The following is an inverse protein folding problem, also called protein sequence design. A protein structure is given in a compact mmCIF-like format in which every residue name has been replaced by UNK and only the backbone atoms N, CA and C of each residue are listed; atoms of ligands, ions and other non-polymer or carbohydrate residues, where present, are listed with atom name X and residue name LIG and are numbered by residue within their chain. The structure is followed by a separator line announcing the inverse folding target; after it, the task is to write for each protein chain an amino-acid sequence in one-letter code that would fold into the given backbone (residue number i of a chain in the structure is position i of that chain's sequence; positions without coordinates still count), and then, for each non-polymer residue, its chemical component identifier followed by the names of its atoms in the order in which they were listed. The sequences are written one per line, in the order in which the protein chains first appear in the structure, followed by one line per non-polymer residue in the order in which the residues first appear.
data_IF_030024718285
#
_entry.id   IF_030024718285
#
_cell.length_a   1.000
_cell.length_b   1.000
_cell.length_c   1.000
_cell.angle_alpha   90.00
_cell.angle_beta   90.00
_cell.angle_gamma   90.00
#
_symmetry.space_group_name_H-M   'P 1'
#
loop_
_entity.id
_entity.type
_entity.pdbx_description
1 polymer ?
#
# COMPACT_ATOMS: atom_id res chain seq x y z
N UNK A 1 5.22 -26.30 -10.08
CA UNK A 1 3.52 -26.56 -9.65
C UNK A 1 2.80 -25.58 -8.98
N UNK A 2 3.89 -24.29 -8.67
CA UNK A 2 2.78 -23.15 -8.14
C UNK A 2 1.72 -22.64 -9.57
N UNK A 3 2.21 -22.68 -10.72
CA UNK A 3 1.02 -22.59 -11.85
C UNK A 3 0.41 -23.65 -12.79
N UNK A 4 0.29 -24.65 -11.83
CA UNK A 4 -0.56 -25.84 -12.31
C UNK A 4 -1.34 -26.56 -11.23
N UNK A 5 -1.85 -25.51 -9.98
CA UNK A 5 -2.78 -25.55 -9.01
C UNK A 5 -3.80 -24.70 -9.44
N UNK A 6 -4.90 -25.24 -8.39
CA UNK A 6 -6.00 -24.10 -8.24
C UNK A 6 -5.73 -23.04 -7.57
N UNK A 7 -6.60 -22.13 -6.80
CA UNK A 7 -5.98 -21.01 -6.72
C UNK A 7 -6.27 -21.13 -5.27
N UNK A 8 -7.02 -22.08 -4.75
CA UNK A 8 -6.71 -22.99 -3.41
C UNK A 8 -5.67 -23.52 -2.97
N UNK A 9 -4.88 -24.02 -3.80
CA UNK A 9 -3.97 -25.13 -3.58
C UNK A 9 -2.65 -23.62 -3.24
N UNK A 10 -2.29 -22.66 -4.27
CA UNK A 10 -1.43 -22.02 -3.44
C UNK A 10 -2.00 -21.37 -2.32
N UNK A 11 -3.19 -21.05 -1.93
CA UNK A 11 -3.85 -20.46 -0.55
C UNK A 11 -2.94 -21.16 0.14
N UNK A 12 -3.35 -22.71 0.02
CA UNK A 12 -3.46 -23.48 1.17
C UNK A 12 -1.64 -23.59 1.09
N UNK A 13 -0.82 -23.78 0.42
CA UNK A 13 0.86 -23.81 0.41
C UNK A 13 1.47 -22.51 1.47
N UNK A 14 0.69 -21.59 0.85
CA UNK A 14 0.96 -19.84 1.27
C UNK A 14 0.69 -20.06 3.01
N UNK A 15 -0.41 -20.46 3.65
CA UNK A 15 -0.35 -20.62 5.24
C UNK A 15 0.24 -22.11 5.25
N UNK A 16 0.14 -22.33 4.69
CA UNK A 16 1.38 -23.69 5.09
C UNK A 16 3.05 -23.31 5.33
N UNK A 17 3.05 -22.40 4.38
CA UNK A 17 4.98 -22.00 4.17
C UNK A 17 4.33 -20.92 5.28
N UNK A 18 3.36 -20.26 5.73
CA UNK A 18 3.61 -19.15 7.18
C UNK A 18 3.96 -19.88 8.03
N UNK A 19 2.75 -21.05 8.31
CA UNK A 19 3.17 -21.48 9.65
C UNK A 19 4.92 -22.21 10.18
N UNK A 20 4.80 -22.96 8.73
CA UNK A 20 6.01 -23.67 8.95
C UNK A 20 7.63 -22.74 9.15
N UNK A 21 7.69 -21.30 8.15
CA UNK A 21 8.47 -20.51 8.24
C UNK A 21 8.95 -19.17 9.53
N UNK A 22 7.39 -19.56 10.32
CA UNK A 22 7.40 -18.27 11.35
C UNK A 22 8.65 -18.77 12.76
N UNK A 23 9.16 -19.48 12.31
CA UNK A 23 10.57 -19.16 13.31
C UNK A 23 11.69 -18.59 12.42
N UNK A 24 11.87 -18.23 11.17
CA UNK A 24 12.36 -17.26 10.64
C UNK A 24 12.02 -16.19 10.00
N UNK A 25 10.62 -16.11 10.17
CA UNK A 25 10.12 -15.26 8.78
C UNK A 25 8.95 -15.03 10.00
N UNK A 26 8.19 -14.12 10.46
CA UNK A 26 6.63 -14.07 11.36
C UNK A 26 5.51 -14.16 10.26
N UNK A 27 4.98 -15.02 10.94
CA UNK A 27 3.80 -15.21 9.92
C UNK A 27 2.93 -13.87 9.89
N UNK A 28 2.84 -12.97 10.33
CA UNK A 28 2.79 -11.55 9.89
C UNK A 28 2.78 -10.85 8.52
N UNK A 29 3.99 -11.10 8.35
CA UNK A 29 4.38 -10.72 7.02
C UNK A 29 4.14 -11.44 5.73
N UNK A 30 3.46 -13.40 6.03
CA UNK A 30 2.45 -13.24 4.93
C UNK A 30 1.11 -12.94 4.73
N UNK A 31 0.38 -11.84 6.01
CA UNK A 31 -0.85 -11.45 5.71
C UNK A 31 -1.29 -11.11 4.45
N UNK A 32 -0.19 -10.10 3.64
CA UNK A 32 -1.11 -9.07 2.88
C UNK A 32 -0.97 -10.10 1.65
N UNK A 33 -0.21 -11.09 1.67
CA UNK A 33 -0.03 -12.12 0.37
C UNK A 33 -1.41 -13.05 0.37
N UNK A 34 -1.75 -13.48 1.90
CA UNK A 34 -2.52 -14.79 2.10
C UNK A 34 -4.44 -13.78 2.25
N UNK A 35 -4.40 -12.81 2.53
CA UNK A 35 -5.55 -12.05 2.05
C UNK A 35 -5.90 -11.74 0.34
N UNK A 36 -4.53 -11.61 -0.02
CA UNK A 36 -4.82 -11.40 -1.76
C UNK A 36 -5.29 -12.63 -2.50
N UNK A 37 -4.77 -13.65 -1.50
CA UNK A 37 -5.55 -15.25 -2.22
C UNK A 37 -6.39 -15.52 -2.17
N UNK A 38 -7.63 -14.80 -0.86
CA UNK A 38 -8.78 -14.78 -0.21
C UNK A 38 -9.26 -14.77 -0.93
N UNK A 39 -9.08 -13.89 -1.95
CA UNK A 39 -10.34 -13.29 -2.64
C UNK A 39 -10.83 -13.77 -3.44
N UNK A 40 -12.47 -14.16 -3.90
CA UNK A 40 -12.99 -15.20 -4.97
C UNK A 40 -12.70 -14.06 -5.97
N UNK A 41 -13.48 -13.16 -6.10
CA UNK A 41 -13.51 -12.14 -6.98
C UNK A 41 -12.41 -11.03 -7.58
N UNK A 42 -12.34 -10.43 -9.13
CA UNK A 42 -11.37 -9.34 -9.26
C UNK A 42 -10.60 -8.29 -8.02
N UNK A 43 -9.24 -8.73 -7.85
CA UNK A 43 -8.73 -8.40 -6.62
C UNK A 43 -8.60 -7.35 -6.73
N UNK A 44 -9.21 -6.34 -5.42
CA UNK A 44 -9.40 -4.68 -5.13
C UNK A 44 -8.06 -4.25 -5.57
N UNK A 45 -8.15 -2.86 -6.27
CA UNK A 45 -6.45 -2.61 -6.16
C UNK A 45 -6.09 -2.04 -5.05
N UNK A 46 -7.09 -1.69 -4.28
CA UNK A 46 -6.36 -1.43 -2.64
C UNK A 46 -5.30 -2.35 -1.62
N UNK A 47 -5.74 -3.61 -2.35
CA UNK A 47 -5.17 -4.58 -1.53
C UNK A 47 -3.63 -4.71 -2.04
N UNK A 48 -3.29 -4.59 -3.04
CA UNK A 48 -2.11 -4.17 -4.00
C UNK A 48 -0.39 -3.80 -3.42
N UNK A 49 -1.16 -2.92 -2.72
CA UNK A 49 0.22 -2.47 -1.88
C UNK A 49 0.61 -3.26 -0.41
N UNK A 50 -1.02 -3.47 0.19
CA UNK A 50 -0.58 -4.62 1.31
C UNK A 50 0.26 -5.88 1.19
N UNK A 51 -0.26 -6.64 -0.25
CA UNK A 51 0.63 -7.62 -0.79
C UNK A 51 1.97 -7.14 -1.21
N UNK A 52 2.10 -6.41 -1.88
CA UNK A 52 3.63 -5.72 -2.20
C UNK A 52 4.18 -5.51 -1.01
N UNK A 53 4.47 -4.86 0.34
CA UNK A 53 4.54 -4.47 0.82
C UNK A 53 4.98 -5.55 1.67
N UNK A 54 4.04 -7.07 1.68
CA UNK A 54 4.44 -8.00 2.60
C UNK A 54 5.22 -8.84 1.37
N UNK A 55 5.30 -9.10 0.15
CA UNK A 55 6.05 -9.38 -0.44
C UNK A 55 7.60 -8.64 -0.32
N UNK A 56 7.40 -7.68 -0.21
CA UNK A 56 8.75 -6.75 0.28
C UNK A 56 9.55 -7.00 1.48
N UNK A 57 8.73 -7.25 2.82
CA UNK A 57 8.76 -7.48 3.70
C UNK A 57 9.41 -8.89 3.98
N UNK A 58 8.87 -10.06 2.92
CA UNK A 58 9.15 -11.30 3.06
C UNK A 58 10.96 -11.21 2.66
N UNK A 59 11.03 -10.82 1.69
CA UNK A 59 12.19 -10.96 1.24
C UNK A 59 13.52 -10.07 2.01
N UNK A 60 13.47 -9.03 2.65
CA UNK A 60 13.83 -8.62 3.39
C UNK A 60 13.94 -9.31 4.56
N UNK A 61 12.92 -10.08 5.01
CA UNK A 61 13.27 -10.90 6.56
C UNK A 61 14.19 -12.20 6.31
N UNK A 62 13.51 -12.83 5.07
CA UNK A 62 14.90 -13.66 4.25
C UNK A 62 16.27 -13.41 3.94
N UNK A 63 16.02 -12.32 3.73
CA UNK A 63 17.59 -11.84 3.66
C UNK A 63 18.28 -11.92 4.87
N UNK A 64 17.44 -11.40 5.94
CA UNK A 64 18.24 -11.07 7.32
C UNK A 64 18.27 -12.41 8.23
N UNK A 65 17.17 -13.10 7.98
CA UNK A 65 17.45 -14.86 8.67
C UNK A 65 18.37 -15.52 7.57
N UNK A 66 19.14 -15.29 6.56
CA UNK A 66 19.90 -16.30 5.79
C UNK A 66 21.12 -16.68 6.29
N UNK A 67 21.90 -15.96 7.06
CA UNK A 67 22.73 -16.47 7.83
C UNK A 67 22.61 -17.43 9.29
N UNK A 68 21.56 -17.08 9.59
CA UNK A 68 21.06 -18.52 11.01
C UNK A 68 20.20 -19.60 9.76
N UNK A 69 19.91 -19.49 8.89
CA UNK A 69 19.35 -20.29 7.79
C UNK A 69 20.18 -21.58 7.18
N UNK A 70 21.83 -20.57 7.22
CA UNK A 70 23.31 -21.21 6.69
C UNK A 70 23.71 -21.52 7.81
N UNK A 71 23.37 -21.53 8.98
CA UNK A 71 23.91 -21.97 10.30
C UNK A 71 23.94 -23.97 10.61
N UNK A 72 24.88 -24.34 10.63
CA UNK A 72 25.14 -25.81 10.48
C UNK A 72 24.76 -26.70 9.13
N UNK A 73 24.92 -26.29 7.58
CA UNK A 73 24.65 -26.21 6.81
C UNK A 73 26.52 -26.05 5.76
N UNK A 74 27.07 -27.19 5.54
CA UNK A 74 28.07 -27.35 5.31
C UNK A 74 28.54 -27.75 3.38
N UNK A 75 29.32 -27.30 3.20
CA UNK A 75 29.79 -27.62 1.09
C UNK A 75 28.49 -27.68 0.04
N UNK A 76 27.76 -28.58 -0.43
CA UNK A 76 27.17 -28.52 -1.11
C UNK A 76 25.72 -28.02 -0.76
N UNK A 77 25.09 -28.83 0.09
CA UNK A 77 24.20 -28.33 1.04
C UNK A 77 23.78 -26.90 1.05
N UNK A 78 25.10 -26.31 1.78
CA UNK A 78 24.96 -24.72 1.74
C UNK A 78 25.07 -23.68 0.77
N UNK A 79 25.84 -24.16 -0.59
CA UNK A 79 25.75 -23.51 -2.04
C UNK A 79 24.15 -23.82 -2.20
N UNK A 80 23.38 -24.82 -2.12
CA UNK A 80 22.29 -25.02 -3.07
C UNK A 80 21.31 -24.34 -2.19
N UNK A 81 21.22 -24.32 -0.97
CA UNK A 81 20.36 -23.60 0.19
C UNK A 81 20.24 -21.77 -0.10
N UNK A 82 22.02 -21.67 -0.39
CA UNK A 82 22.09 -20.60 -0.68
C UNK A 82 21.61 -19.66 -1.65
N UNK A 83 21.62 -20.54 -2.68
CA UNK A 83 20.80 -20.03 -4.28
C UNK A 83 19.67 -20.22 -3.95
N UNK A 84 19.30 -21.14 -3.40
CA UNK A 84 18.29 -20.70 -3.31
C UNK A 84 17.21 -19.59 -2.72
N UNK A 85 17.75 -19.31 -1.63
CA UNK A 85 17.61 -18.12 -0.73
C UNK A 85 16.96 -16.99 -2.07
N UNK A 86 18.63 -16.85 -2.84
CA UNK A 86 19.14 -15.80 -3.24
C UNK A 86 17.47 -15.52 -4.51
N UNK A 87 17.18 -17.07 -5.28
CA UNK A 87 16.12 -17.38 -5.92
C UNK A 87 14.64 -16.71 -5.55
N UNK A 88 14.30 -17.16 -4.42
CA UNK A 88 13.15 -16.97 -3.71
C UNK A 88 13.11 -15.16 -3.53
N UNK A 89 13.89 -14.23 -2.71
CA UNK A 89 14.21 -13.10 -2.73
C UNK A 89 13.95 -12.05 -3.77
N UNK A 90 14.85 -12.67 -5.08
CA UNK A 90 14.82 -12.63 -6.32
C UNK A 90 13.16 -12.41 -6.71
N UNK A 91 12.49 -13.77 -6.66
CA UNK A 91 11.16 -13.74 -7.28
C UNK A 91 10.16 -12.55 -6.34
N UNK A 92 10.30 -12.99 -5.09
CA UNK A 92 9.50 -11.95 -4.17
C UNK A 92 9.85 -10.58 -4.68
N UNK A 93 11.14 -9.70 -4.83
CA UNK A 93 11.04 -8.53 -5.11
C UNK A 93 10.16 -8.39 -6.36
N UNK A 94 10.53 -9.27 -7.79
CA UNK A 94 9.78 -9.15 -9.00
C UNK A 94 8.89 -9.80 -8.65
N UNK A 95 7.99 -10.18 -7.93
CA UNK A 95 6.57 -10.42 -7.66
C UNK A 95 6.08 -8.89 -7.33
N UNK A 96 6.57 -8.47 -5.76
CA UNK A 96 6.14 -7.34 -6.04
C UNK A 96 5.69 -5.91 -6.40
N UNK A 97 6.97 -5.78 -7.55
CA UNK A 97 6.92 -4.72 -8.90
C UNK A 97 5.35 -5.26 -9.55
N UNK A 98 4.96 -6.30 -9.69
CA UNK A 98 3.65 -6.49 -10.46
C UNK A 98 2.86 -5.51 -9.98
N UNK A 99 2.61 -5.49 -8.75
CA UNK A 99 1.64 -4.24 -7.87
C UNK A 99 2.09 -2.53 -7.85
N UNK A 100 3.01 -2.14 -8.75
CA UNK A 100 2.83 -1.12 -8.72
C UNK A 100 2.08 -0.51 -10.04
N UNK A 101 1.51 0.80 -9.92
CA UNK A 101 0.65 1.11 -10.78
C UNK A 101 1.35 0.98 -12.38
N UNK A 102 0.58 0.19 -12.99
CA UNK A 102 1.14 0.11 -14.47
C UNK A 102 2.00 -1.22 -14.56
N UNK A 103 1.97 -1.83 -13.32
CA UNK A 103 3.08 -3.40 -13.48
C UNK A 103 2.14 -4.87 -13.56
N UNK A 104 0.88 -4.37 -13.07
CA UNK A 104 -0.01 -5.88 -13.28
C UNK A 104 -1.26 -5.08 -14.24
N UNK A 105 -1.02 -5.73 -15.78
CA UNK A 105 -2.05 -5.67 -16.59
C UNK A 105 -3.07 -7.17 -16.57
N UNK A 106 -4.24 -6.53 -15.99
CA UNK A 106 -5.37 -7.88 -16.11
C UNK A 106 -5.58 -7.74 -17.46
N UNK A 107 -5.82 -9.14 -18.06
CA UNK A 107 -6.11 -8.87 -19.54
C UNK A 107 -7.12 -8.30 -19.63
N UNK A 108 -7.82 -7.32 -20.72
CA UNK A 108 -8.87 -6.79 -20.89
C UNK A 108 -10.32 -8.04 -20.82
N UNK A 109 -10.15 -9.19 -21.04
CA UNK A 109 -10.61 -10.33 -20.52
C UNK A 109 -10.39 -10.80 -19.74
N UNK A 110 -11.50 -10.74 -18.46
CA UNK A 110 -11.12 -11.61 -16.94
C UNK A 110 -11.42 -13.06 -17.82
N UNK A 111 -10.33 -13.94 -17.60
CA UNK A 111 -9.99 -15.36 -17.71
C UNK A 111 -11.40 -15.78 -17.36
N UNK A 112 -11.73 -14.96 -16.13
CA UNK A 112 -13.08 -15.58 -15.86
C UNK A 112 -15.01 -15.49 -16.16
N UNK A 113 -14.33 -14.69 -17.07
CA UNK A 113 -15.58 -14.44 -17.85
C UNK A 113 -15.88 -15.45 -19.35
N UNK A 114 -14.73 -16.17 -19.30
CA UNK A 114 -15.12 -17.71 -20.19
C UNK A 114 -15.57 -18.67 -19.62
N UNK A 115 -15.50 -18.80 -17.79
CA UNK A 115 -15.28 -20.41 -16.93
C UNK A 115 -17.19 -20.18 -16.80
N UNK A 116 -18.29 -20.80 -17.34
CA UNK A 116 -19.46 -20.76 -17.29
C UNK A 116 -19.36 -20.60 -15.60
N UNK A 117 -20.34 -19.45 -15.45
CA UNK A 117 -21.02 -19.49 -13.46
C UNK A 117 -22.42 -20.99 -13.84
N UNK A 118 -22.47 -21.33 -14.98
CA UNK A 118 -23.66 -22.43 -15.21
C UNK A 118 -22.99 -23.40 -13.89
N UNK A 119 -23.86 -23.17 -12.59
CA UNK A 119 -23.52 -24.49 -11.57
C UNK A 119 -23.23 -24.27 -10.53
N UNK A 120 -22.22 -23.00 -10.06
CA UNK A 120 -21.55 -23.20 -8.81
C UNK A 120 -23.03 -22.21 -8.34
N UNK A 121 -23.50 -22.44 -7.10
CA UNK A 121 -24.65 -21.84 -6.19
C UNK A 121 -23.98 -21.01 -6.43
N UNK A 122 -25.14 -20.23 -5.49
CA UNK A 122 -25.45 -18.30 -4.96
C UNK A 122 -23.38 -17.72 -4.74
N UNK A 123 -22.88 -16.86 -4.85
CA UNK A 123 -21.40 -16.33 -4.08
C UNK A 123 -21.57 -16.94 -3.00
N UNK A 124 -20.49 -17.97 -2.39
CA UNK A 124 -20.12 -18.84 -1.15
C UNK A 124 -19.86 -16.78 -0.51
N UNK A 125 -20.61 -16.63 0.61
CA UNK A 125 -20.12 -15.04 1.75
C UNK A 125 -18.89 -15.74 1.96
N UNK A 126 -17.75 -14.37 1.93
CA UNK A 126 -16.46 -14.11 2.12
C UNK A 126 -16.22 -15.29 3.51
N UNK A 127 -15.51 -16.05 3.27
CA UNK A 127 -15.45 -17.00 4.74
C UNK A 127 -14.46 -16.14 5.52
N UNK A 128 -14.60 -16.37 6.69
CA UNK A 128 -14.24 -15.56 7.74
C UNK A 128 -12.86 -15.96 7.51
N UNK A 129 -11.93 -14.60 7.54
CA UNK A 129 -10.29 -14.38 7.42
C UNK A 129 -9.68 -14.95 8.39
N UNK A 130 -8.32 -15.88 7.70
CA UNK A 130 -7.81 -16.90 8.73
C UNK A 130 -7.26 -15.77 10.09
N UNK A 131 -7.32 -14.36 10.14
CA UNK A 131 -6.45 -13.38 10.93
C UNK A 131 -7.96 -12.47 11.41
N UNK A 132 -7.76 -13.08 13.27
CA UNK A 132 -8.94 -12.63 13.59
C UNK A 132 -8.56 -11.19 13.70
N UNK A 133 -7.14 -10.40 13.37
CA UNK A 133 -7.09 -8.93 13.53
C UNK A 133 -7.33 -8.41 12.72
N UNK A 134 -7.61 -8.29 10.92
CA UNK A 134 -7.59 -8.01 9.92
C UNK A 134 -8.11 -6.88 10.22
N UNK A 135 -7.54 -5.43 10.36
CA UNK A 135 -8.43 -4.65 9.71
C UNK A 135 -9.73 -4.45 8.77
N UNK A 136 -11.03 -4.93 9.18
CA UNK A 136 -11.64 -5.16 7.55
C UNK A 136 -11.46 -4.53 6.87
N UNK A 137 -11.91 -4.27 6.03
CA UNK A 137 -12.27 -3.48 4.26
C UNK A 137 -11.87 -1.92 5.02
N UNK A 138 -10.52 -0.98 4.80
CA UNK A 138 -10.90 0.50 5.30
C UNK A 138 -11.93 0.89 5.02
N UNK A 139 -12.95 1.63 5.56
CA UNK A 139 -14.16 2.59 5.47
C UNK A 139 -14.13 2.94 4.27
N UNK A 140 -14.68 2.27 3.06
CA UNK A 140 -15.20 3.14 1.44
C UNK A 140 -14.25 4.75 1.32
N UNK A 141 -15.24 4.85 2.57
CA UNK A 141 -15.39 6.37 2.24
C UNK A 141 -13.50 7.35 2.86
N UNK A 142 -12.94 6.55 4.07
CA UNK A 142 -11.84 6.27 4.47
C UNK A 142 -10.92 6.36 3.48
N UNK A 143 -10.94 4.96 2.22
CA UNK A 143 -10.10 5.00 1.29
C UNK A 143 -10.59 6.01 0.35
N UNK A 144 -11.36 5.93 -0.39
CA UNK A 144 -11.71 7.11 -1.33
C UNK A 144 -10.90 8.70 -0.72
N UNK A 145 -11.35 8.82 0.48
CA UNK A 145 -10.70 9.82 1.09
C UNK A 145 -9.28 10.08 0.96
N UNK A 146 -8.30 8.87 1.12
CA UNK A 146 -6.98 8.60 1.19
C UNK A 146 -6.60 8.96 -0.21
N UNK A 147 -7.41 8.21 -1.03
CA UNK A 147 -7.03 8.69 -2.61
C UNK A 147 -6.89 9.82 -3.13
N UNK A 148 -8.58 10.61 -2.74
CA UNK A 148 -8.46 11.92 -2.80
C UNK A 148 -6.94 12.73 -2.89
N UNK A 149 -7.07 12.48 -1.33
CA UNK A 149 -5.80 13.44 -0.53
C UNK A 149 -4.51 12.77 -1.46
N UNK A 150 -3.98 11.99 -1.76
CA UNK A 150 -2.88 11.93 -2.39
C UNK A 150 -2.81 12.26 -3.57
N UNK A 151 -3.83 12.30 -4.64
CA UNK A 151 -4.30 13.09 -5.68
C UNK A 151 -3.84 14.51 -5.67
N UNK A 152 -4.57 15.56 -4.44
CA UNK A 152 -4.71 16.66 -4.37
C UNK A 152 -2.92 17.00 -3.91
N UNK A 153 -2.66 15.63 -3.07
CA UNK A 153 -0.87 16.42 -2.87
C UNK A 153 -0.07 16.46 -4.16
N UNK A 154 -0.27 15.44 -4.70
CA UNK A 154 0.39 14.71 -5.97
C UNK A 154 0.14 16.39 -7.27
N UNK A 155 -0.67 16.96 -6.85
CA UNK A 155 -1.23 17.90 -8.21
C UNK A 155 -0.73 19.35 -7.15
N UNK A 156 -0.95 19.47 -6.14
CA UNK A 156 0.20 20.51 -5.29
C UNK A 156 1.65 20.27 -5.64
N UNK A 157 2.16 19.42 -5.69
CA UNK A 157 3.55 19.27 -5.20
C UNK A 157 4.29 19.88 -7.04
N UNK A 158 3.18 19.04 -8.26
CA UNK A 158 3.39 19.71 -9.32
C UNK A 158 3.54 20.87 -9.38
N UNK A 159 2.40 21.56 -9.34
CA UNK A 159 2.00 23.13 -9.07
C UNK A 159 3.42 23.75 -8.62
N UNK A 160 3.68 23.48 -7.41
CA UNK A 160 4.41 24.34 -6.31
C UNK A 160 6.13 23.90 -7.30
N UNK A 161 6.65 23.10 -7.91
CA UNK A 161 7.61 22.57 -8.64
C UNK A 161 7.63 23.58 -9.78
N UNK A 162 6.43 23.55 -10.64
CA UNK A 162 6.49 24.64 -11.75
C UNK A 162 6.60 25.86 -11.40
N UNK A 163 6.32 26.46 -10.32
CA UNK A 163 5.98 28.12 -9.52
C UNK A 163 7.72 27.93 -8.85
N UNK A 164 8.27 27.08 -8.75
CA UNK A 164 9.67 27.28 -8.40
C UNK A 164 10.07 28.24 -6.62
N UNK A 165 11.28 28.19 -6.64
CA UNK A 165 11.27 29.50 -5.34
C UNK A 165 11.11 28.62 -3.79
N UNK A 166 10.26 29.60 -3.09
CA UNK A 166 9.86 29.26 -1.62
C UNK A 166 8.42 28.26 -1.69
N UNK A 167 7.64 27.97 -2.63
CA UNK A 167 6.60 27.21 -2.74
C UNK A 167 6.90 25.88 -1.96
N UNK A 168 8.17 25.19 -2.33
CA UNK A 168 8.47 23.98 -2.12
C UNK A 168 8.50 24.18 -0.29
N UNK A 169 9.01 25.09 0.27
CA UNK A 169 9.03 25.12 1.40
C UNK A 169 7.58 25.51 2.31
N UNK A 170 7.07 26.32 1.85
CA UNK A 170 5.47 26.99 1.93
C UNK A 170 4.88 25.22 2.26
N UNK A 171 5.09 24.25 1.14
CA UNK A 171 4.37 23.08 0.94
C UNK A 171 4.41 21.84 2.28
N UNK A 172 6.22 21.64 1.96
CA UNK A 172 6.36 21.11 3.17
C UNK A 172 6.15 21.38 4.50
N UNK A 173 6.16 22.74 4.87
CA UNK A 173 5.51 23.65 6.10
C UNK A 173 3.58 23.45 6.30
N UNK A 174 3.08 23.24 5.32
CA UNK A 174 1.63 23.03 5.43
C UNK A 174 1.41 21.32 5.83
N UNK A 175 2.05 20.37 5.16
CA UNK A 175 2.27 19.25 5.44
C UNK A 175 2.62 18.75 7.21
N UNK A 176 3.66 19.65 7.35
CA UNK A 176 4.08 19.79 9.21
C UNK A 176 2.91 20.21 9.81
N UNK A 177 2.60 20.98 9.32
CA UNK A 177 1.27 22.07 10.51
C UNK A 177 -0.13 20.47 10.38
N UNK A 178 -0.07 20.11 9.33
CA UNK A 178 -1.36 19.01 9.34
C UNK A 178 -0.90 17.15 9.99
N UNK A 179 0.51 17.15 9.64
CA UNK A 179 0.74 16.08 10.61
C UNK A 179 0.39 15.61 11.81
N UNK A 180 1.24 17.46 12.41
CA UNK A 180 0.48 17.97 13.92
C UNK A 180 -0.93 17.78 14.13
N UNK A 181 -1.82 17.83 13.52
CA UNK A 181 -2.95 18.31 13.65
C UNK A 181 -3.43 16.61 13.52
N UNK A 182 -2.79 15.76 12.96
CA UNK A 182 -3.22 14.12 12.90
C UNK A 182 -2.44 13.24 14.26
N UNK A 183 -1.83 14.05 14.97
CA UNK A 183 -1.24 13.11 16.06
C UNK A 183 -2.09 13.96 17.48
N UNK A 184 -2.58 14.76 17.10
CA UNK A 184 -3.59 15.75 18.05
C UNK A 184 -4.40 15.06 18.74
N UNK A 185 -4.89 14.69 20.02
CA UNK A 185 -6.05 14.51 20.93
C UNK A 185 -7.30 14.29 20.12
N UNK A 186 -7.82 15.26 19.64
CA UNK A 186 -8.79 15.27 18.93
C UNK A 186 -8.25 15.87 17.09
N UNK A 187 -8.24 15.25 16.34
CA UNK A 187 -7.56 15.01 14.95
C UNK A 187 -8.33 15.84 13.81
N UNK A 188 -10.03 15.59 13.38
CA UNK A 188 -11.08 16.54 12.86
C UNK A 188 -11.02 17.92 13.73
N UNK A 189 -10.87 18.40 14.79
CA UNK A 189 -10.81 19.65 15.31
C UNK A 189 -9.36 20.28 15.02
N UNK A 190 -8.47 19.69 15.47
CA UNK A 190 -6.86 20.23 15.12
C UNK A 190 -6.58 20.53 13.43
N UNK A 191 -7.45 19.62 12.74
CA UNK A 191 -6.89 19.47 11.29
C UNK A 191 -7.90 21.16 11.07
N UNK A 192 -9.20 21.08 11.22
CA UNK A 192 -10.18 22.04 10.40
C UNK A 192 -9.36 23.34 11.43
N UNK A 193 -8.89 23.59 12.51
CA UNK A 193 -8.10 24.78 12.55
C UNK A 193 -7.16 25.41 11.92
N UNK A 194 -6.12 24.13 11.87
CA UNK A 194 -4.58 24.24 11.34
C UNK A 194 -5.12 24.98 9.58
N UNK A 195 -6.03 24.32 8.99
CA UNK A 195 -6.58 24.67 7.96
C UNK A 195 -6.90 26.27 7.78
N UNK A 196 -8.09 26.25 8.44
CA UNK A 196 -8.22 27.64 8.84
C UNK A 196 -7.03 28.80 9.08
N UNK A 197 -6.27 28.18 9.92
CA UNK A 197 -5.43 29.34 9.74
C UNK A 197 -3.74 29.51 8.73
N UNK A 198 -3.75 28.31 7.90
CA UNK A 198 -3.21 28.20 6.80
C UNK A 198 -3.70 28.97 6.00
N UNK A 199 -5.30 29.03 5.47
CA UNK A 199 -6.25 29.88 4.57
C UNK A 199 -5.69 31.13 4.61
N UNK A 200 -5.60 31.86 5.95
CA UNK A 200 -5.40 33.50 6.62
C UNK A 200 -4.15 33.55 6.46
N UNK A 201 -2.83 32.97 6.64
CA UNK A 201 -1.58 32.86 6.32
C UNK A 201 -1.44 33.00 5.27
N UNK A 202 -1.71 32.24 4.02
CA UNK A 202 -1.17 31.87 2.63
C UNK A 202 -2.22 32.57 1.75
N UNK A 203 -3.29 33.71 2.23
CA UNK A 203 -3.91 34.23 1.15
C UNK A 203 -3.51 35.18 0.44
N UNK A 204 -3.54 35.16 -0.85
CA UNK A 204 -2.68 35.82 -1.90
C UNK A 204 -2.61 37.41 -1.64
N UNK A 205 -3.97 37.96 -0.89
CA UNK A 205 -4.42 39.52 -0.84
C UNK A 205 -3.12 39.77 0.58
N UNK A 206 -2.74 39.10 1.35
CA UNK A 206 -1.52 39.13 2.62
C UNK A 206 -0.19 38.82 1.75
N UNK A 207 0.04 38.42 1.22
CA UNK A 207 1.16 38.02 0.26
C UNK A 207 1.32 38.48 -1.18
N UNK A 208 0.93 39.76 -1.23
CA UNK A 208 1.43 40.72 -2.69
C UNK A 208 2.87 40.17 -3.19
N UNK A 209 3.87 40.21 -2.30
CA UNK A 209 5.38 40.47 -3.14
C UNK A 209 5.44 38.80 -3.27
N UNK A 210 4.99 37.33 -2.71
CA UNK A 210 5.69 36.57 -3.49
C UNK A 210 3.84 35.42 -3.77
N UNK A 211 3.05 36.23 -4.72
CA UNK A 211 1.65 35.40 -5.02
C UNK A 211 2.17 34.15 -5.77
N UNK A 212 3.32 34.09 -6.17
CA UNK A 212 3.56 32.95 -7.51
C UNK A 212 4.01 31.94 -6.67
N UNK A 213 4.41 32.09 -5.58
CA UNK A 213 5.00 30.58 -4.79
C UNK A 213 4.08 30.68 -3.43
N UNK A 214 2.76 31.32 -3.26
CA UNK A 214 1.82 31.60 -2.32
C UNK A 214 0.47 30.21 -3.12
N UNK A 215 0.73 31.67 -4.34
CA UNK A 215 -1.00 30.69 -5.29
C UNK A 215 -1.62 29.05 -4.94
N UNK A 216 0.41 28.26 -5.93
CA UNK A 216 -0.46 26.76 -5.48
C UNK A 216 -0.40 26.38 -5.01
N UNK A 217 -0.07 26.82 -3.40
CA UNK A 217 0.38 26.10 -1.74
C UNK A 217 -1.32 26.38 -1.43
N UNK A 218 -2.01 27.76 -1.65
CA UNK A 218 -2.75 28.32 -1.22
C UNK A 218 -4.30 27.40 -1.58
N UNK A 219 -4.54 27.14 -3.04
CA UNK A 219 -5.30 26.78 -3.58
C UNK A 219 -5.22 24.86 -3.50
N UNK A 220 -4.30 24.47 -2.86
CA UNK A 220 -4.10 23.19 -2.20
C UNK A 220 -5.15 23.34 -1.33
N UNK A 221 -4.99 23.83 -0.31
CA UNK A 221 -5.28 24.14 2.00
C UNK A 221 -6.86 24.57 0.93
N UNK A 222 -7.14 24.91 -0.11
CA UNK A 222 -8.83 25.62 -0.28
C UNK A 222 -9.33 24.37 -0.47
N UNK A 223 -8.58 23.50 -1.40
CA UNK A 223 -8.93 21.90 -1.77
C UNK A 223 -9.18 20.99 -0.51
N UNK A 224 -8.46 20.76 0.19
CA UNK A 224 -8.13 20.02 1.84
C UNK A 224 -9.24 20.20 2.11
N UNK A 225 -10.04 22.08 2.46
CA UNK A 225 -10.76 22.41 3.45
C UNK A 225 -12.22 21.82 2.72
N UNK A 226 -12.26 21.89 1.58
CA UNK A 226 -13.58 21.60 0.72
C UNK A 226 -14.04 19.88 1.07
N UNK A 227 -13.24 18.81 0.99
CA UNK A 227 -12.72 17.70 1.13
C UNK A 227 -13.28 17.34 2.69
N UNK A 228 -13.25 18.35 3.80
CA UNK A 228 -13.30 18.24 4.95
C UNK A 228 -14.57 18.47 5.58
N UNK A 229 -15.55 19.49 4.88
CA UNK A 229 -17.16 19.69 5.58
C UNK A 229 -17.70 18.65 4.83
#
# INVERSE_FOLDING_TARGET
MMLEGNWEDVSGELETAAVSCDTFVPYDAFEGIVNLFSYYEPLPAWEWMSARNSLLFLSKSIRKSQMDMLRNLDGPYRMETSRSIDFMVERLEKASKMFEPGGFYMPPKDPRDKVDREGRGRPRMPEPRPFAGAKGPPNEEAYRRRLVMGTLRREAQMAVEAAGGRALALLERVDGELEVAENAASPDVARSKALRQLLRELHPDRNPDNQADVRPVFEYVVKLRDETK
#
